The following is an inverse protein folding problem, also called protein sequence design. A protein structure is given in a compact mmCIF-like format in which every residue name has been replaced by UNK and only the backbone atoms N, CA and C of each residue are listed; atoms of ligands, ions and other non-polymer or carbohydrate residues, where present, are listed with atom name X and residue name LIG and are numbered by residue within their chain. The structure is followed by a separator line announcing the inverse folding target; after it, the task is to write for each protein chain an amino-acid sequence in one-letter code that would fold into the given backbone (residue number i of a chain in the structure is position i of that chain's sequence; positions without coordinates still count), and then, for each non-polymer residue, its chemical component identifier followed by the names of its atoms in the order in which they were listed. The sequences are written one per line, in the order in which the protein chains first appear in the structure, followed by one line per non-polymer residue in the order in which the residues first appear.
data_IF_306377158459
#
_entry.id   IF_306377158459
#
_cell.length_a   1.000
_cell.length_b   1.000
_cell.length_c   1.000
_cell.angle_alpha   90.00
_cell.angle_beta   90.00
_cell.angle_gamma   90.00
#
_symmetry.space_group_name_H-M   'P 1'
#
loop_
_entity.id
_entity.type
_entity.pdbx_description
1 polymer ?
#
# COMPACT_ATOMS: atom_id res chain seq x y z
N UNK A 1 -1.39 25.54 -19.38
CA UNK A 1 -1.39 26.23 -17.64
C UNK A 1 -1.42 25.12 -16.64
N UNK A 2 -2.01 24.26 -16.71
CA UNK A 2 -1.35 22.90 -15.89
C UNK A 2 -0.33 22.47 -15.82
N UNK A 3 0.91 22.54 -16.61
CA UNK A 3 2.34 22.09 -16.37
C UNK A 3 3.06 23.00 -15.65
N UNK A 4 2.87 24.73 -15.44
CA UNK A 4 3.21 25.39 -14.70
C UNK A 4 3.52 25.58 -13.50
N UNK A 5 2.25 24.73 -12.70
CA UNK A 5 2.16 24.56 -11.27
C UNK A 5 2.43 23.57 -10.50
N UNK A 6 2.54 22.04 -11.47
CA UNK A 6 2.97 21.31 -11.05
C UNK A 6 5.05 21.02 -10.54
N UNK A 7 5.68 22.20 -11.37
CA UNK A 7 7.20 22.61 -11.29
C UNK A 7 7.00 22.94 -10.03
N UNK A 8 6.41 23.95 -9.41
CA UNK A 8 6.88 24.74 -8.21
C UNK A 8 6.05 23.89 -6.96
N UNK A 9 5.36 22.93 -6.88
CA UNK A 9 4.84 21.91 -6.39
C UNK A 9 5.79 20.87 -5.47
N UNK A 10 5.38 21.26 -4.15
CA UNK A 10 6.58 20.42 -3.46
C UNK A 10 5.54 19.39 -2.72
N UNK A 11 5.93 17.60 -2.83
CA UNK A 11 5.38 17.02 -2.19
C UNK A 11 6.38 15.71 -1.38
N UNK A 12 5.93 15.29 -0.34
CA UNK A 12 6.79 14.72 0.85
C UNK A 12 6.13 13.69 0.57
N UNK A 13 6.98 12.39 0.16
CA UNK A 13 6.98 10.90 0.11
C UNK A 13 7.52 10.37 1.10
N UNK A 14 7.01 9.64 1.99
CA UNK A 14 8.02 9.02 3.81
C UNK A 14 8.09 7.50 2.72
N UNK A 15 9.29 7.05 3.77
CA UNK A 15 9.74 6.18 3.20
C UNK A 15 10.18 5.67 1.50
N UNK A 16 10.88 6.62 1.04
CA UNK A 16 10.96 6.77 -0.37
C UNK A 16 11.17 5.42 -1.29
N UNK A 17 12.58 5.01 -0.62
CA UNK A 17 12.71 3.53 -1.02
C UNK A 17 12.29 2.41 -1.08
N UNK A 18 10.74 2.20 -1.00
CA UNK A 18 9.85 1.15 -0.80
C UNK A 18 9.18 1.07 -1.81
N UNK A 19 8.31 -0.54 -1.96
CA UNK A 19 7.86 -0.78 -2.99
C UNK A 19 7.24 0.26 -3.51
N UNK A 20 5.95 0.58 -2.67
CA UNK A 20 5.05 1.58 -3.13
C UNK A 20 5.43 2.97 -3.77
N UNK A 21 6.45 3.46 -2.69
CA UNK A 21 7.17 5.13 -2.44
C UNK A 21 7.80 4.98 -3.68
N UNK A 22 8.44 4.01 -4.18
CA UNK A 22 9.94 4.39 -5.31
C UNK A 22 9.17 4.64 -6.38
N UNK A 23 7.80 3.82 -6.87
CA UNK A 23 7.14 4.45 -8.10
C UNK A 23 6.52 5.53 -7.60
N UNK A 24 5.98 5.82 -6.49
CA UNK A 24 5.08 7.29 -6.27
C UNK A 24 6.33 8.09 -6.33
N UNK A 25 7.25 8.17 -6.02
CA UNK A 25 8.45 9.38 -6.36
C UNK A 25 9.12 9.40 -7.67
N UNK A 26 9.29 7.88 -8.83
CA UNK A 26 9.74 8.00 -9.95
C UNK A 26 8.26 8.93 -10.77
N UNK A 27 7.30 8.18 -10.54
CA UNK A 27 5.94 9.17 -11.09
C UNK A 27 5.69 10.38 -10.86
N UNK A 28 6.01 10.88 -9.84
CA UNK A 28 6.19 12.55 -9.51
C UNK A 28 6.83 13.03 -10.29
N UNK A 29 8.14 12.82 -10.10
CA UNK A 29 9.41 13.08 -10.97
C UNK A 29 9.48 13.58 -12.48
N UNK A 30 8.48 12.01 -12.78
CA UNK A 30 8.43 12.13 -14.35
C UNK A 30 7.15 13.04 -14.46
N UNK A 31 6.24 13.22 -13.34
CA UNK A 31 5.46 14.59 -13.79
C UNK A 31 5.54 15.96 -13.38
N UNK A 32 7.30 16.37 -13.05
CA UNK A 32 7.87 17.30 -12.82
C UNK A 32 7.45 17.79 -11.21
N UNK A 33 7.10 17.08 -10.61
CA UNK A 33 7.09 17.00 -9.09
C UNK A 33 8.49 17.60 -8.59
N UNK A 34 8.60 18.42 -8.15
CA UNK A 34 9.33 18.78 -6.59
C UNK A 34 9.07 17.01 -5.21
N UNK A 35 10.13 16.33 -5.27
CA UNK A 35 9.96 15.39 -4.23
C UNK A 35 10.62 15.60 -2.95
N UNK A 36 9.96 15.50 -2.04
CA UNK A 36 11.24 15.47 -0.49
C UNK A 36 10.87 14.25 -0.21
N UNK A 37 11.79 13.21 -0.56
CA UNK A 37 11.80 11.31 -0.10
C UNK A 37 12.54 11.37 1.58
N UNK A 38 11.45 10.54 1.83
CA UNK A 38 12.49 10.20 3.36
C UNK A 38 13.02 8.83 3.31
N UNK A 39 14.06 8.92 3.81
CA UNK A 39 14.96 7.24 4.10
C UNK A 39 14.80 7.26 5.53
N UNK A 40 15.11 5.68 6.28
CA UNK A 40 15.29 5.51 7.29
C UNK A 40 16.86 5.98 7.93
N UNK A 41 17.80 5.35 6.96
CA UNK A 41 19.19 5.86 6.66
C UNK A 41 19.92 6.04 5.28
N UNK A 42 20.36 7.47 5.68
CA UNK A 42 21.24 8.47 4.10
C UNK A 42 22.17 7.58 3.94
N UNK A 43 23.36 6.78 4.81
CA UNK A 43 24.33 6.04 4.34
C UNK A 43 24.00 4.63 3.41
N UNK A 44 22.70 4.34 3.11
CA UNK A 44 22.44 2.76 2.47
C UNK A 44 22.45 3.47 1.14
N UNK A 45 23.51 3.21 0.77
CA UNK A 45 23.87 3.87 -0.98
C UNK A 45 22.85 2.96 -1.82
N UNK A 46 22.29 1.81 -1.76
CA UNK A 46 21.47 0.98 -2.75
C UNK A 46 20.54 1.76 -2.46
N UNK A 47 19.24 1.82 -1.43
CA UNK A 47 18.39 2.74 -1.19
C UNK A 47 18.71 4.43 -1.89
N UNK A 48 19.51 4.93 -1.67
CA UNK A 48 19.67 5.81 -2.12
C UNK A 48 19.88 6.17 -3.29
N UNK A 49 21.23 5.36 -3.86
CA UNK A 49 21.26 5.10 -5.30
C UNK A 49 20.00 4.92 -6.33
N UNK A 50 19.21 4.54 -5.55
CA UNK A 50 17.87 3.22 -6.80
C UNK A 50 17.28 4.77 -6.56
N UNK A 51 16.82 5.97 -5.76
CA UNK A 51 16.20 6.93 -5.91
C UNK A 51 16.64 8.01 -7.09
N UNK A 52 18.48 8.32 -6.58
CA UNK A 52 18.87 9.02 -7.32
C UNK A 52 18.98 9.13 -8.78
N UNK A 53 18.84 7.91 -8.81
CA UNK A 53 19.04 7.67 -10.22
C UNK A 53 17.59 7.56 -11.30
N UNK A 54 16.59 7.99 -10.52
CA UNK A 54 15.20 7.97 -11.47
C UNK A 54 15.29 9.22 -12.53
N UNK A 55 14.68 9.30 -13.00
CA UNK A 55 14.35 10.54 -13.69
C UNK A 55 13.97 11.52 -13.32
N UNK A 56 14.55 12.58 -14.09
CA UNK A 56 14.26 14.45 -13.28
C UNK A 56 15.27 14.18 -11.67
N UNK A 57 15.67 13.10 -10.81
CA UNK A 57 16.14 13.52 -9.44
C UNK A 57 17.14 14.31 -9.80
N UNK A 58 18.00 14.84 -10.15
CA UNK A 58 18.91 15.65 -10.04
C UNK A 58 18.66 16.86 -9.57
N UNK A 59 16.98 17.51 -10.36
CA UNK A 59 17.14 18.17 -9.59
C UNK A 59 15.54 18.89 -9.26
N UNK A 60 14.82 17.76 -9.04
CA UNK A 60 13.81 17.45 -8.32
C UNK A 60 13.62 16.82 -6.86
N UNK A 61 14.62 16.05 -6.63
CA UNK A 61 14.59 15.42 -5.31
C UNK A 61 15.47 15.50 -4.76
N UNK A 62 15.27 15.98 -3.40
CA UNK A 62 15.70 16.15 -2.14
C UNK A 62 15.37 14.98 -1.09
N UNK A 63 16.36 14.49 -0.68
CA UNK A 63 16.43 13.14 0.46
C UNK A 63 16.84 13.67 2.03
N UNK A 64 15.36 13.23 2.78
CA UNK A 64 15.65 13.34 4.23
C UNK A 64 15.74 12.30 4.53
N UNK A 65 16.63 12.16 6.01
CA UNK A 65 16.69 11.24 7.28
C UNK A 65 15.34 11.39 8.26
N UNK A 66 14.74 10.05 7.54
CA UNK A 66 13.82 10.06 9.07
C UNK A 66 13.45 8.87 9.59
N UNK A 67 12.87 8.32 10.50
CA UNK A 67 12.95 7.37 11.35
C UNK A 67 11.35 7.13 11.87
N UNK A 68 10.22 6.06 11.50
CA UNK A 68 8.91 6.44 12.50
C UNK A 68 8.99 5.93 13.58
N UNK A 69 10.47 5.51 14.56
CA UNK A 69 10.16 5.66 16.00
C UNK A 69 10.91 7.25 16.14
N UNK A 70 11.18 7.80 15.35
CA UNK A 70 11.18 9.51 15.75
C UNK A 70 11.08 10.20 15.18
N UNK A 71 9.49 10.61 15.38
CA UNK A 71 8.71 10.97 14.31
C UNK A 71 8.83 12.49 14.18
N UNK A 72 9.67 13.00 14.77
CA UNK A 72 10.00 14.61 14.96
C UNK A 72 10.94 14.74 13.98
N UNK A 73 11.69 13.76 13.74
CA UNK A 73 12.81 13.72 12.09
C UNK A 73 11.84 14.09 10.99
N UNK A 74 10.81 13.95 10.99
CA UNK A 74 10.04 13.82 9.61
C UNK A 74 9.42 15.18 9.41
N UNK A 75 9.60 16.38 10.44
CA UNK A 75 9.29 17.71 10.25
C UNK A 75 10.10 18.75 9.38
N UNK A 76 11.11 18.32 9.00
CA UNK A 76 12.35 19.14 8.00
C UNK A 76 11.91 18.35 6.45
N UNK A 77 11.53 17.50 6.37
CA UNK A 77 10.87 16.54 5.06
C UNK A 77 9.79 17.36 4.54
N UNK A 78 8.82 17.79 5.77
CA UNK A 78 7.19 17.87 5.19
C UNK A 78 7.15 19.77 5.46
N UNK A 79 8.50 20.53 5.75
CA UNK A 79 8.51 21.84 5.63
C UNK A 79 8.33 22.48 4.11
N UNK A 80 7.13 23.05 4.03
CA UNK A 80 6.92 23.65 2.51
C UNK A 80 6.79 23.04 1.30
N UNK A 81 6.28 21.51 1.78
CA UNK A 81 5.34 20.44 1.35
C UNK A 81 3.59 21.31 0.80
N UNK A 82 3.01 20.90 -0.31
CA UNK A 82 1.95 21.30 -0.77
C UNK A 82 1.19 20.15 -0.04
N UNK A 83 1.60 18.87 -0.35
CA UNK A 83 1.33 17.53 -0.26
C UNK A 83 2.23 16.65 0.55
N UNK A 84 1.69 15.41 1.19
CA UNK A 84 2.14 14.88 1.80
C UNK A 84 1.60 13.38 1.68
N UNK A 85 2.66 12.25 1.44
CA UNK A 85 1.90 11.01 0.83
C UNK A 85 2.70 10.06 2.25
N UNK A 86 1.85 9.52 3.09
CA UNK A 86 2.81 8.89 4.04
C UNK A 86 2.51 7.62 4.00
N UNK A 87 3.39 6.71 2.90
CA UNK A 87 3.45 5.43 2.81
C UNK A 87 4.53 4.71 3.60
N UNK A 88 5.08 5.41 4.00
CA UNK A 88 6.11 4.48 5.42
C UNK A 88 4.84 3.97 6.21
N UNK A 89 5.69 2.33 6.63
CA UNK A 89 5.20 2.05 7.65
C UNK A 89 5.70 0.76 8.49
N UNK A 90 6.09 0.67 9.58
CA UNK A 90 7.41 -0.38 10.28
C UNK A 90 6.57 -1.80 10.43
N UNK A 91 7.21 -2.83 9.81
CA UNK A 91 6.40 -4.31 9.90
C UNK A 91 7.00 -4.93 10.61
N UNK A 92 8.08 -4.46 11.78
CA UNK A 92 9.11 -5.02 12.70
C UNK A 92 9.73 -4.05 13.80
N UNK A 93 9.30 -4.76 15.16
CA UNK A 93 9.46 -3.91 16.48
C UNK A 93 10.59 -4.43 16.29
N UNK A 94 11.98 -3.31 17.07
CA UNK A 94 13.19 -2.97 16.96
C UNK A 94 13.12 -2.79 18.59
N UNK A 95 13.76 -3.84 19.62
CA UNK A 95 13.96 -3.68 20.85
C UNK A 95 14.64 -2.25 20.92
N UNK A 96 14.81 -1.56 22.10
CA UNK A 96 15.41 -0.35 22.85
C UNK A 96 14.95 0.66 21.95
N UNK A 97 13.43 0.70 21.81
CA UNK A 97 12.77 2.28 21.32
C UNK A 97 11.99 2.73 22.74
N UNK A 98 11.16 3.79 22.79
CA UNK A 98 10.15 4.33 24.02
C UNK A 98 8.97 3.81 23.99
N UNK A 99 8.69 3.04 22.60
CA UNK A 99 6.92 2.54 22.52
C UNK A 99 7.27 0.98 23.12
N UNK A 100 5.85 0.71 23.65
CA UNK A 100 5.86 -0.70 24.04
C UNK A 100 5.10 -1.82 22.85
N UNK A 101 4.91 -1.48 22.09
CA UNK A 101 4.48 -2.30 20.78
C UNK A 101 4.90 -1.67 19.53
N UNK A 102 4.82 -2.12 18.42
CA UNK A 102 4.53 -1.57 17.32
C UNK A 102 3.29 -0.66 16.67
N UNK A 103 2.60 -0.83 17.12
CA UNK A 103 0.86 -0.38 17.18
C UNK A 103 0.89 1.30 17.65
N UNK A 104 1.59 1.06 19.04
CA UNK A 104 1.71 2.35 19.49
C UNK A 104 2.56 3.07 19.05
N UNK A 105 4.09 3.03 18.44
CA UNK A 105 4.97 3.64 17.24
C UNK A 105 4.65 3.89 16.18
N UNK A 106 3.50 2.79 15.36
CA UNK A 106 2.68 3.37 14.41
C UNK A 106 1.60 4.38 14.43
N UNK A 107 1.13 4.58 15.67
CA UNK A 107 0.09 5.65 15.35
C UNK A 107 0.58 6.53 16.62
N UNK A 108 1.58 6.98 16.90
CA UNK A 108 2.54 8.08 17.26
C UNK A 108 3.51 8.54 16.09
N UNK A 109 3.99 7.83 15.00
CA UNK A 109 4.32 8.41 14.04
C UNK A 109 3.14 9.05 13.00
N UNK A 110 2.40 8.42 12.95
CA UNK A 110 0.89 8.95 11.97
C UNK A 110 0.69 10.63 12.73
N UNK A 111 0.38 10.09 13.99
CA UNK A 111 -0.07 11.76 14.85
C UNK A 111 0.77 12.94 14.73
N UNK A 112 1.96 12.39 14.60
CA UNK A 112 3.44 13.62 14.44
C UNK A 112 3.39 13.81 13.35
N UNK A 113 3.43 13.29 12.34
CA UNK A 113 3.50 13.86 10.72
C UNK A 113 2.14 14.40 10.78
N UNK A 114 1.43 14.03 10.72
CA UNK A 114 -0.28 14.70 10.52
C UNK A 114 0.23 15.96 11.55
N UNK A 115 0.43 16.15 13.03
CA UNK A 115 0.77 17.88 13.58
C UNK A 115 1.72 18.45 12.65
N UNK A 116 2.83 17.77 11.84
CA UNK A 116 3.97 18.36 11.30
C UNK A 116 3.11 19.21 9.82
N UNK A 117 2.23 18.08 9.07
CA UNK A 117 1.38 18.68 8.23
C UNK A 117 0.75 20.30 8.70
N UNK A 118 -0.34 19.74 9.61
CA UNK A 118 -1.18 21.34 9.87
C UNK A 118 0.20 22.65 10.47
N UNK A 119 1.26 21.92 11.42
CA UNK A 119 1.92 23.18 12.00
C UNK A 119 2.63 23.77 10.79
N UNK A 120 3.44 23.58 9.60
CA UNK A 120 3.65 23.57 8.38
C UNK A 120 2.94 25.12 7.87
N UNK A 121 1.42 25.21 7.71
CA UNK A 121 0.59 25.65 7.22
C UNK A 121 0.68 25.96 5.94
N UNK A 122 1.41 24.80 5.02
CA UNK A 122 1.52 24.81 3.56
C UNK A 122 1.31 23.88 2.64
N UNK A 123 1.03 22.64 3.63
CA UNK A 123 0.41 21.22 3.49
C UNK A 123 -1.16 21.69 3.09
N UNK A 124 -1.78 21.17 1.94
CA UNK A 124 -3.40 21.16 1.80
C UNK A 124 -4.01 19.98 2.39
N UNK A 125 -2.91 18.56 1.63
CA UNK A 125 -3.55 17.16 2.28
C UNK A 125 -2.51 16.38 2.30
N UNK A 126 -3.01 15.21 3.58
CA UNK A 126 -2.37 14.42 3.66
C UNK A 126 -2.67 13.12 2.85
N UNK A 127 -2.12 12.27 2.59
CA UNK A 127 -2.50 11.22 2.30
C UNK A 127 -1.82 10.35 2.52
N UNK A 128 -2.91 9.25 3.74
CA UNK A 128 -2.22 7.62 4.18
C UNK A 128 -2.53 6.50 3.28
N UNK A 129 -1.14 6.13 3.28
CA UNK A 129 -1.14 4.83 2.52
C UNK A 129 -1.50 3.75 3.53
N UNK A 130 -2.97 3.52 3.60
CA UNK A 130 -4.07 2.74 4.50
C UNK A 130 -3.77 0.86 4.01
N UNK A 131 -4.63 -0.09 3.91
CA UNK A 131 -4.94 -0.82 3.43
C UNK A 131 -6.25 -1.54 4.09
N UNK A 132 -6.68 -2.39 2.59
CA UNK A 132 -8.11 -3.16 3.38
C UNK A 132 -8.54 -3.96 4.06
N UNK A 133 -7.22 -4.62 4.83
CA UNK A 133 -7.42 -5.16 6.02
C UNK A 133 -7.96 -4.84 7.31
N UNK A 134 -7.81 -3.30 7.19
CA UNK A 134 -8.51 -2.12 8.01
C UNK A 134 -10.09 -2.09 8.12
N UNK A 135 -10.28 -2.55 6.66
CA UNK A 135 -12.11 -2.58 6.67
C UNK A 135 -12.53 -3.86 6.38
N UNK A 136 -12.01 -4.72 7.25
CA UNK A 136 -12.49 -6.16 6.88
C UNK A 136 -14.52 -6.01 7.11
N UNK A 137 -15.29 -6.80 6.17
CA UNK A 137 -16.63 -7.39 6.45
C UNK A 137 -17.24 -8.11 7.30
N UNK A 138 -16.12 -8.34 8.03
CA UNK A 138 -16.54 -9.62 9.18
C UNK A 138 -17.20 -8.49 10.37
N UNK A 139 -18.54 -9.73 10.32
CA UNK A 139 -19.31 -9.48 11.21
C UNK A 139 -18.53 -9.15 12.61
N UNK A 140 -19.08 -8.23 13.70
CA UNK A 140 -18.78 -7.95 15.14
C UNK A 140 -18.62 -9.28 16.52
N UNK A 141 -19.16 -9.89 15.55
CA UNK A 141 -19.38 -11.69 16.81
C UNK A 141 -18.40 -12.75 15.78
N UNK A 142 -17.61 -12.13 14.86
CA UNK A 142 -16.73 -13.06 13.71
C UNK A 142 -17.36 -14.13 13.44
N UNK A 143 -18.76 -14.41 13.24
CA UNK A 143 -19.49 -15.10 12.06
C UNK A 143 -19.39 -14.94 10.72
N UNK A 144 -18.70 -14.94 10.10
CA UNK A 144 -19.08 -14.19 8.54
C UNK A 144 -18.99 -13.32 8.61
N UNK A 145 -19.47 -12.76 6.89
CA UNK A 145 -19.19 -11.78 6.40
C UNK A 145 -20.26 -10.48 6.04
N UNK A 146 -20.38 -9.73 6.23
CA UNK A 146 -21.15 -8.96 5.75
C UNK A 146 -21.08 -8.58 3.87
N UNK A 147 -22.57 -8.15 3.26
CA UNK A 147 -22.44 -9.04 2.11
C UNK A 147 -21.77 -7.45 0.95
N UNK A 148 -21.31 -6.49 1.78
CA UNK A 148 -20.49 -5.30 0.71
C UNK A 148 -19.59 -5.70 2.27
N UNK A 149 -18.10 -4.87 1.24
CA UNK A 149 -16.97 -4.59 1.78
C UNK A 149 -16.99 -3.24 1.40
N UNK A 150 -16.86 -2.20 1.94
CA UNK A 150 -16.60 -1.06 1.55
C UNK A 150 -16.37 0.18 2.91
N UNK A 151 -16.03 1.85 2.82
CA UNK A 151 -15.65 2.24 3.68
C UNK A 151 -15.94 1.96 5.07
N UNK A 152 -17.19 1.95 5.36
CA UNK A 152 -17.99 1.75 6.36
C UNK A 152 -17.60 0.66 7.00
N UNK A 153 -16.61 -0.83 6.40
CA UNK A 153 -16.55 -1.70 7.43
C UNK A 153 -14.99 -1.33 8.23
N UNK A 154 -15.10 -1.64 9.31
CA UNK A 154 -13.67 -1.76 10.06
C UNK A 154 -13.30 -3.45 10.42
N UNK A 155 -12.15 -3.49 10.75
CA UNK A 155 -11.87 -4.82 10.76
C UNK A 155 -11.61 -5.02 12.57
N UNK A 156 -12.75 -5.77 12.97
CA UNK A 156 -12.84 -6.14 14.57
C UNK A 156 -11.54 -6.60 15.18
N UNK A 157 -10.90 -5.97 15.91
CA UNK A 157 -9.34 -6.52 16.68
C UNK A 157 -9.48 -7.40 17.65
N UNK A 158 -11.14 -7.68 18.11
CA UNK A 158 -10.80 -8.89 19.39
C UNK A 158 -11.53 -10.55 18.54
N UNK A 159 -11.17 -10.47 17.40
CA UNK A 159 -11.49 -11.90 16.60
C UNK A 159 -10.50 -12.22 16.30
N UNK A 160 -10.42 -13.95 16.41
CA UNK A 160 -9.21 -14.74 15.79
C UNK A 160 -9.58 -15.46 14.41
N UNK A 161 -8.54 -14.90 13.64
CA UNK A 161 -8.76 -15.04 12.05
C UNK A 161 -7.91 -16.07 12.00
N UNK A 162 -8.67 -17.30 11.50
CA UNK A 162 -7.63 -18.68 10.69
C UNK A 162 -6.62 -18.02 9.84
N UNK A 163 -5.21 -18.66 9.75
CA UNK A 163 -4.08 -18.75 9.16
C UNK A 163 -3.69 -17.46 9.45
N UNK A 164 -3.52 -16.89 11.01
CA UNK A 164 -3.26 -15.56 11.09
C UNK A 164 -1.99 -15.75 12.51
N UNK A 165 -0.82 -15.42 12.39
CA UNK A 165 0.68 -15.04 13.05
C UNK A 165 0.70 -13.67 14.12
N UNK A 166 1.45 -13.53 14.70
CA UNK A 166 1.30 -12.19 15.48
C UNK A 166 1.85 -11.10 14.10
N UNK A 167 2.26 -11.37 13.48
CA UNK A 167 3.12 -10.87 12.18
C UNK A 167 2.37 -10.26 11.48
N UNK A 168 1.49 -11.07 11.12
CA UNK A 168 -0.17 -10.35 10.17
C UNK A 168 -1.08 -9.76 10.85
N UNK A 169 -1.68 -9.96 12.42
CA UNK A 169 -1.93 -9.51 13.13
C UNK A 169 -1.96 -8.21 13.65
N UNK A 170 -0.03 -7.90 13.81
CA UNK A 170 -0.01 -6.71 14.89
C UNK A 170 0.34 -5.48 13.33
N UNK A 171 0.24 -6.33 12.26
CA UNK A 171 -0.09 -5.33 11.25
C UNK A 171 -1.07 -5.07 11.22
N UNK A 172 -2.70 -5.59 10.90
CA UNK A 172 -3.86 -5.37 10.73
C UNK A 172 -3.75 -4.48 12.04
N UNK A 173 -3.85 -4.68 13.34
CA UNK A 173 -4.52 -4.02 14.12
C UNK A 173 -3.18 -2.72 14.47
N UNK A 174 -1.86 -2.32 13.81
CA UNK A 174 -1.18 -1.34 13.97
C UNK A 174 -1.78 -0.22 12.71
N UNK A 175 -2.34 -0.86 11.05
CA UNK A 175 -3.28 -0.12 10.32
C UNK A 175 -4.59 0.04 10.35
N UNK A 176 -5.23 -0.38 11.40
CA UNK A 176 -6.37 -0.34 11.57
C UNK A 176 -6.62 1.11 12.47
N UNK A 177 -5.57 1.37 13.42
CA UNK A 177 -5.03 1.79 14.21
C UNK A 177 -4.88 3.45 13.95
N UNK A 178 -4.03 3.28 12.98
CA UNK A 178 -3.52 4.50 12.51
C UNK A 178 -4.82 5.31 11.84
N UNK A 179 -5.27 4.31 10.68
CA UNK A 179 -6.23 4.42 9.44
C UNK A 179 -7.39 5.09 10.53
N UNK A 180 -7.89 5.23 11.75
CA UNK A 180 -8.50 5.59 12.97
C UNK A 180 -8.14 7.06 13.75
N UNK A 181 -6.86 6.96 13.51
CA UNK A 181 -5.99 7.92 14.24
C UNK A 181 -6.08 8.96 13.34
N UNK A 182 -5.69 8.89 11.95
CA UNK A 182 -5.34 10.08 11.26
C UNK A 182 -6.53 10.38 10.62
N UNK A 183 -7.51 9.75 10.43
CA UNK A 183 -8.70 10.59 10.58
C UNK A 183 -9.14 11.43 11.05
N UNK A 184 -8.95 11.52 12.43
CA UNK A 184 -9.38 12.80 13.50
C UNK A 184 -8.89 14.09 13.18
N UNK A 185 -8.04 13.95 11.78
CA UNK A 185 -6.80 14.97 11.51
C UNK A 185 -7.58 15.72 10.30
N UNK A 186 -8.77 15.01 9.61
CA UNK A 186 -9.71 15.53 8.97
C UNK A 186 -10.79 16.48 9.14
N UNK A 187 -10.29 17.23 10.05
CA UNK A 187 -11.24 18.44 10.26
C UNK A 187 -10.97 19.99 9.61
N UNK A 188 -11.67 20.86 10.55
CA UNK A 188 -11.26 22.53 10.33
C UNK A 188 -10.22 22.98 9.29
N UNK A 189 -11.14 22.20 7.82
CA UNK A 189 -10.52 22.59 6.48
C UNK A 189 -9.08 21.98 6.25
N UNK A 190 -8.54 21.26 7.16
CA UNK A 190 -7.18 20.15 6.61
C UNK A 190 -7.59 18.77 6.29
N UNK A 191 -7.39 18.49 5.07
CA UNK A 191 -8.01 17.40 4.23
C UNK A 191 -7.25 16.11 4.59
N UNK A 192 -7.74 15.00 4.81
CA UNK A 192 -7.17 13.57 5.18
C UNK A 192 -7.62 12.83 4.51
N UNK A 193 -6.60 12.26 3.48
CA UNK A 193 -7.29 10.67 2.48
C UNK A 193 -6.67 9.43 3.27
N UNK A 194 -7.19 8.52 3.46
CA UNK A 194 -6.99 6.93 3.77
C UNK A 194 -7.03 6.21 2.26
N UNK A 195 -5.73 5.66 1.89
CA UNK A 195 -6.19 5.33 0.45
C UNK A 195 -5.84 3.51 1.41
N UNK A 196 -6.64 2.90 1.10
CA UNK A 196 -6.72 1.50 1.90
C UNK A 196 -6.59 0.64 0.51
N UNK A 197 -5.54 0.12 0.09
CA UNK A 197 -5.01 -0.65 -1.15
C UNK A 197 -5.52 -2.31 -0.67
N UNK A 198 -5.35 -3.12 -1.46
CA UNK A 198 -5.37 -4.77 -1.75
C UNK A 198 -4.24 -4.95 -1.51
N UNK A 199 -3.95 -6.30 -2.03
CA UNK A 199 -2.77 -6.59 -2.29
C UNK A 199 -2.15 -5.96 -3.68
N UNK A 200 -0.66 -5.49 -3.64
CA UNK A 200 0.22 -4.50 -4.24
C UNK A 200 0.69 -5.47 -5.15
N UNK A 201 -0.29 -5.50 -6.24
CA UNK A 201 0.83 -6.28 -7.63
C UNK A 201 1.51 -5.60 -8.85
N UNK A 202 2.11 -6.27 -9.49
CA UNK A 202 3.21 -5.47 -10.42
C UNK A 202 4.41 -5.65 -10.39
N UNK A 203 5.09 -5.03 -11.65
CA UNK A 203 6.93 -4.86 -11.49
C UNK A 203 7.01 -4.27 -10.43
N UNK A 204 8.62 -4.41 -10.33
CA UNK A 204 9.47 -3.69 -9.07
C UNK A 204 10.21 -2.70 -9.79
N UNK A 205 10.90 -1.55 -8.86
CA UNK A 205 12.29 -0.96 -9.11
C UNK A 205 13.30 -1.24 -8.64
N UNK A 206 12.69 -2.20 -7.30
CA UNK A 206 13.70 -3.30 -6.30
C UNK A 206 14.01 -4.64 -7.04
N UNK A 207 15.55 -4.81 -6.33
CA UNK A 207 16.00 -6.17 -6.35
C UNK A 207 15.49 -7.13 -6.15
N UNK A 208 14.21 -6.82 -5.85
CA UNK A 208 13.40 -8.41 -4.81
C UNK A 208 12.20 -8.21 -5.31
N UNK A 209 11.26 -8.91 -5.41
CA UNK A 209 9.71 -8.94 -5.14
C UNK A 209 9.45 -8.53 -3.99
N UNK A 210 8.32 -7.59 -3.93
CA UNK A 210 7.36 -7.05 -2.88
C UNK A 210 6.93 -8.23 -1.62
N UNK A 211 6.54 -8.12 -0.80
CA UNK A 211 5.47 -9.02 -0.12
C UNK A 211 4.30 -9.72 -0.61
N UNK A 212 3.42 -8.81 -0.76
CA UNK A 212 2.73 -8.51 -1.70
C UNK A 212 2.47 -9.61 -3.21
N UNK A 213 3.45 -9.38 -3.60
CA UNK A 213 3.78 -9.73 -5.10
C UNK A 213 4.13 -11.65 -4.63
N UNK A 214 4.69 -11.43 -3.86
CA UNK A 214 4.98 -13.21 -3.00
C UNK A 214 3.86 -13.96 -2.72
N UNK A 215 3.12 -12.84 -1.68
CA UNK A 215 2.02 -13.73 -1.35
C UNK A 215 0.79 -13.77 -2.71
N UNK A 216 1.03 -13.64 -3.90
CA UNK A 216 0.11 -13.74 -4.68
C UNK A 216 0.65 -14.77 -5.40
N UNK A 217 1.72 -14.91 -5.58
CA UNK A 217 2.88 -16.28 -6.02
C UNK A 217 2.94 -17.34 -5.67
N UNK A 218 2.49 -17.33 -4.19
CA UNK A 218 2.74 -18.73 -3.21
C UNK A 218 2.07 -19.32 -3.93
N UNK A 219 0.90 -19.33 -4.64
CA UNK A 219 -0.01 -20.94 -5.51
C UNK A 219 0.93 -21.53 -6.28
N UNK A 220 1.83 -20.98 -6.90
CA UNK A 220 2.51 -21.82 -8.19
C UNK A 220 4.19 -21.40 -7.13
N UNK A 221 4.57 -21.11 -6.04
CA UNK A 221 5.88 -21.34 -5.54
C UNK A 221 5.73 -22.55 -4.63
N UNK A 222 4.80 -22.70 -3.74
CA UNK A 222 4.44 -23.70 -3.32
C UNK A 222 5.25 -23.17 -1.55
N UNK A 223 5.25 -21.76 -1.58
CA UNK A 223 5.72 -21.35 -0.20
C UNK A 223 4.77 -21.13 0.57
N UNK A 224 4.36 -21.84 1.58
CA UNK A 224 3.27 -22.10 2.86
C UNK A 224 3.41 -20.85 3.54
N UNK A 225 4.30 -20.53 3.95
CA UNK A 225 4.14 -18.96 4.18
C UNK A 225 3.52 -18.12 4.10
N UNK A 226 3.82 -17.86 3.11
CA UNK A 226 3.07 -16.52 2.19
C UNK A 226 1.67 -17.35 1.42
N UNK A 227 1.56 -18.51 1.19
CA UNK A 227 0.08 -19.28 1.14
C UNK A 227 -0.66 -18.94 2.18
N UNK A 228 -0.23 -18.81 3.71
CA UNK A 228 -1.27 -19.16 5.01
C UNK A 228 -1.32 -17.47 4.69
N UNK A 229 -0.77 -16.26 4.74
CA UNK A 229 -0.92 -14.99 4.54
C UNK A 229 -1.75 -14.70 3.26
N UNK A 230 -1.96 -15.80 2.00
CA UNK A 230 -3.10 -15.45 1.37
C UNK A 230 -3.76 -15.86 1.38
N UNK A 231 -4.55 -16.74 2.06
CA UNK A 231 -5.94 -17.47 3.42
C UNK A 231 -5.84 -16.39 4.31
N UNK A 232 -5.01 -15.98 5.07
CA UNK A 232 -5.55 -14.66 5.81
C UNK A 232 -6.16 -13.76 5.75
N UNK A 233 -5.37 -13.10 4.61
CA UNK A 233 -6.45 -11.84 3.70
C UNK A 233 -7.93 -12.56 3.29
N UNK A 234 -7.97 -13.68 2.74
CA UNK A 234 -9.19 -14.13 1.80
C UNK A 234 -10.10 -14.44 3.47
N UNK A 235 -9.70 -15.01 4.54
CA UNK A 235 -10.53 -15.16 5.97
C UNK A 235 -10.88 -13.90 6.27
N UNK A 236 -10.07 -12.45 6.39
CA UNK A 236 -9.80 -10.90 6.81
C UNK A 236 -11.43 -10.40 5.93
N UNK A 237 -10.98 -10.68 5.01
CA UNK A 237 -11.87 -9.93 3.96
C UNK A 237 -12.91 -10.29 3.34
N UNK A 238 -13.07 -11.81 3.40
CA UNK A 238 -13.67 -12.52 2.37
C UNK A 238 -13.62 -12.89 1.10
N UNK A 239 -12.73 -12.45 0.85
CA UNK A 239 -11.81 -12.85 -0.73
C UNK A 239 -10.74 -12.00 -0.89
N UNK A 240 -9.91 -11.83 -1.46
CA UNK A 240 -9.17 -10.94 -1.60
C UNK A 240 -8.54 -10.09 -2.89
N UNK A 241 -8.65 -8.86 -1.91
CA UNK A 241 -8.95 -7.40 -2.95
C UNK A 241 -7.52 -7.43 -3.40
N UNK A 242 -7.29 -6.88 -4.83
CA UNK A 242 -5.80 -6.49 -5.15
C UNK A 242 -6.27 -5.48 -6.27
N UNK A 243 -4.94 -5.21 -6.80
CA UNK A 243 -4.51 -3.63 -7.17
C UNK A 243 -3.18 -3.34 -7.88
N UNK A 244 -3.14 -2.90 -9.07
CA UNK A 244 -2.26 -2.66 -9.69
C UNK A 244 -1.04 -1.83 -9.03
N UNK A 245 0.41 -1.73 -8.50
CA UNK A 245 1.37 -0.55 -8.43
C UNK A 245 1.33 0.91 -9.24
N UNK A 246 0.74 0.68 -10.14
CA UNK A 246 0.72 1.95 -11.20
C UNK A 246 -0.41 2.46 -10.54
N UNK A 247 -1.36 1.85 -10.75
CA UNK A 247 -3.00 2.52 -10.28
C UNK A 247 -2.68 2.76 -8.83
N UNK A 248 -2.35 2.29 -7.55
CA UNK A 248 -1.86 2.68 -6.67
C UNK A 248 -1.00 4.20 -6.88
N UNK A 249 -0.18 4.12 -7.44
CA UNK A 249 0.46 5.50 -7.73
C UNK A 249 0.03 6.99 -8.32
N UNK A 250 -1.27 6.41 -9.52
CA UNK A 250 -2.29 6.96 -9.95
C UNK A 250 -3.46 7.60 -8.77
N UNK A 251 -3.70 6.32 -7.73
CA UNK A 251 -4.29 6.81 -7.10
C UNK A 251 -3.78 7.92 -5.81
N UNK A 252 -2.88 8.11 -5.35
CA UNK A 252 -2.16 8.82 -4.76
C UNK A 252 -2.52 10.52 -5.28
N UNK A 253 -1.77 10.63 -6.87
CA UNK A 253 -1.19 11.75 -7.32
C UNK A 253 -2.77 11.66 -7.65
N UNK A 254 -3.72 11.65 -7.88
CA UNK A 254 -5.02 11.81 -8.18
C UNK A 254 -6.15 12.14 -6.85
N UNK A 255 -5.56 11.49 -5.66
CA UNK A 255 -5.99 12.33 -4.36
C UNK A 255 -5.38 13.72 -3.94
N UNK A 256 -4.05 14.08 -4.67
CA UNK A 256 -3.51 15.34 -4.71
C UNK A 256 -3.96 16.33 -5.16
N UNK A 257 -4.21 15.50 -6.38
CA UNK A 257 -4.87 16.77 -7.74
C UNK A 257 -6.08 17.08 -8.10
N UNK A 258 -6.30 16.10 -7.49
CA UNK A 258 -8.42 16.52 -6.88
C UNK A 258 -8.83 17.90 -6.55
N UNK A 259 -9.55 18.75 -7.69
CA UNK A 259 -10.09 20.00 -7.09
C UNK A 259 -10.93 19.93 -5.81
N UNK A 260 -11.47 18.74 -6.48
CA UNK A 260 -12.93 18.67 -5.54
C UNK A 260 -12.40 18.49 -3.61
N UNK A 261 -12.63 18.57 -2.72
CA UNK A 261 -12.85 18.05 -1.63
C UNK A 261 -12.35 16.77 -1.26
N UNK A 262 -11.44 16.31 -0.76
CA UNK A 262 -11.00 14.67 -0.77
C UNK A 262 -10.64 14.53 0.64
N UNK A 263 -11.80 13.92 1.43
CA UNK A 263 -11.67 14.00 2.77
C UNK A 263 -12.46 12.37 3.33
N UNK A 264 -11.52 11.86 4.17
CA UNK A 264 -11.94 10.74 5.04
C UNK A 264 -11.02 9.40 3.83
N UNK A 265 -11.84 7.86 4.05
CA UNK A 265 -11.34 7.22 3.71
C UNK A 265 -11.75 6.71 1.98
N UNK A 266 -10.82 5.70 1.65
CA UNK A 266 -11.21 5.17 -0.20
C UNK A 266 -10.99 3.84 0.26
N UNK A 267 -11.49 2.82 -0.28
CA UNK A 267 -10.92 1.39 -0.62
C UNK A 267 -10.63 1.37 -1.73
N UNK A 268 -9.23 0.66 -2.17
CA UNK A 268 -9.02 0.80 -3.12
C UNK A 268 -8.14 -0.63 -3.76
N UNK A 269 -9.23 -1.05 -4.74
CA UNK A 269 -8.73 -2.51 -5.52
C UNK A 269 -9.47 -2.52 -7.11
N UNK A 270 -9.08 -3.38 -7.85
CA UNK A 270 -9.26 -3.53 -9.32
C UNK A 270 -9.93 -4.45 -9.25
N UNK A 271 -9.55 -5.63 -8.71
CA UNK A 271 -10.32 -7.03 -8.65
C UNK A 271 -10.59 -7.61 -7.31
N UNK A 272 -11.41 -8.26 -7.07
CA UNK A 272 -12.41 -8.60 -5.54
C UNK A 272 -12.25 -10.36 -5.53
N UNK A 273 -11.09 -11.18 -5.37
CA UNK A 273 -11.07 -12.38 -6.41
C UNK A 273 -11.15 -13.34 -5.35
N UNK A 274 -11.01 -14.73 -5.49
CA UNK A 274 -10.98 -15.67 -4.00
C UNK A 274 -9.23 -15.99 -4.60
N UNK A 275 -8.98 -16.84 -3.65
CA UNK A 275 -7.53 -17.64 -3.68
C UNK A 275 -7.07 -18.01 -4.42
N UNK A 276 -8.69 -19.25 -4.64
CA UNK A 276 -8.52 -20.07 -5.75
C UNK A 276 -8.64 -19.67 -7.10
N UNK A 277 -9.11 -18.47 -7.56
CA UNK A 277 -9.68 -17.90 -8.56
C UNK A 277 -8.14 -17.50 -9.53
N UNK A 278 -7.37 -17.02 -8.18
CA UNK A 278 -5.64 -16.56 -8.57
C UNK A 278 -4.93 -17.71 -8.88
N UNK A 279 -5.03 -18.97 -8.15
CA UNK A 279 -3.97 -20.59 -8.03
C UNK A 279 -4.85 -20.55 -9.49
N UNK A 280 -6.18 -20.66 -9.74
CA UNK A 280 -7.06 -21.34 -11.55
C UNK A 280 -5.95 -20.53 -12.71
N UNK A 281 -6.40 -19.42 -12.38
CA UNK A 281 -5.56 -18.11 -13.39
C UNK A 281 -3.95 -18.89 -13.66
N UNK A 282 -3.68 -18.80 -12.92
CA UNK A 282 -1.57 -19.28 -13.12
C UNK A 282 -1.84 -20.60 -13.28
N UNK A 283 -2.83 -21.48 -12.93
CA UNK A 283 -2.82 -22.89 -13.82
C UNK A 283 -2.89 -22.91 -15.34
N UNK A 284 -4.10 -22.36 -15.95
CA UNK A 284 -4.46 -22.30 -17.16
C UNK A 284 -3.72 -21.54 -17.67
N UNK A 285 -3.13 -20.27 -17.24
CA UNK A 285 -1.82 -19.46 -18.41
C UNK A 285 -0.74 -19.71 -18.05
N UNK A 286 -0.25 -20.49 -17.34
CA UNK A 286 1.46 -20.97 -16.93
C UNK A 286 1.36 -22.34 -16.77
N UNK A 287 1.27 -23.57 -17.77
CA UNK A 287 1.36 -24.98 -17.70
C UNK A 287 2.62 -25.32 -17.24
N UNK A 288 3.81 -24.69 -17.22
CA UNK A 288 4.70 -24.73 -16.69
C UNK A 288 4.57 -25.24 -15.35
N UNK A 289 3.78 -24.70 -14.49
CA UNK A 289 3.84 -24.21 -13.01
C UNK A 289 3.09 -25.91 -12.21
N UNK A 290 3.10 -26.33 -11.59
CA UNK A 290 2.27 -27.27 -11.17
C UNK A 290 1.72 -27.14 -10.02
N UNK A 291 0.56 -25.91 -10.31
CA UNK A 291 -0.75 -25.50 -8.86
C UNK A 291 -0.80 -27.06 -8.11
N UNK A 292 -1.18 -26.91 -6.91
CA UNK A 292 -1.40 -28.19 -5.93
C UNK A 292 -3.15 -28.49 -6.09
N UNK A 293 -3.74 -29.20 -5.93
CA UNK A 293 -5.05 -29.35 -5.62
C UNK A 293 -5.79 -28.73 -4.49
N UNK A 294 -5.07 -28.31 -3.79
CA UNK A 294 -5.13 -28.19 -2.25
C UNK A 294 -5.57 -26.45 -2.27
N UNK A 295 -5.02 -25.63 -3.64
CA UNK A 295 -5.08 -24.28 -4.16
C UNK A 295 -6.31 -23.81 -4.57
N UNK A 296 -6.81 -25.13 -5.20
CA UNK A 296 -8.26 -25.09 -5.72
C UNK A 296 -9.40 -24.82 -5.27
N UNK A 297 -9.40 -25.19 -4.12
CA UNK A 297 -10.68 -25.36 -3.21
C UNK A 297 -10.80 -23.79 -2.93
N UNK A 298 -11.92 -23.13 -3.43
CA UNK A 298 -13.04 -21.95 -3.53
C UNK A 298 -13.78 -22.17 -2.49
N UNK A 299 -13.44 -21.24 -1.26
CA UNK A 299 -15.31 -21.17 -0.08
C UNK A 299 -16.24 -20.68 -0.80
N UNK A 300 -16.23 -19.73 -2.47
CA UNK A 300 -17.73 -19.77 -2.56
C UNK A 300 -18.92 -18.30 -2.03
N UNK A 301 -17.51 -17.06 -1.49
CA UNK A 301 -18.09 -16.57 -0.54
C UNK A 301 -19.06 -15.24 -0.88
N UNK A 302 -19.90 -15.45 -1.05
CA UNK A 302 -20.52 -14.42 -1.72
C UNK A 302 -20.59 -12.54 -1.17
N UNK A 303 -19.30 -12.32 -0.86
CA UNK A 303 -19.03 -11.25 -0.19
C UNK A 303 -18.94 -10.18 -1.39
N UNK A 304 -19.19 -8.79 -2.05
CA UNK A 304 -19.28 -8.37 -2.98
C UNK A 304 -18.35 -7.04 -2.38
N UNK A 305 -17.53 -6.69 -3.54
CA UNK A 305 -16.97 -5.13 -3.33
C UNK A 305 -17.82 -4.46 -3.59
N UNK A 306 -17.84 -3.04 -2.78
CA UNK A 306 -18.81 -2.33 -2.23
C UNK A 306 -18.27 -1.02 -2.45
N UNK A 307 -16.63 -0.29 -2.44
CA UNK A 307 -15.82 0.57 -2.64
C UNK A 307 -15.85 1.43 -3.88
N UNK A 308 -16.83 2.32 -4.70
CA UNK A 308 -17.00 2.90 -5.64
C UNK A 308 -16.55 4.11 -5.25
N UNK A 309 -15.64 4.90 -3.88
CA UNK A 309 -16.13 6.40 -3.70
C UNK A 309 -15.09 7.10 -4.62
N UNK A 310 -14.00 6.11 -4.95
CA UNK A 310 -12.57 7.01 -5.14
C UNK A 310 -13.30 6.94 -7.44
N UNK A 311 -13.74 6.17 -7.54
CA UNK A 311 -14.21 6.33 -9.09
C UNK A 311 -15.21 7.36 -8.81
N UNK A 312 -16.29 7.09 -8.30
CA UNK A 312 -17.02 8.58 -8.46
C UNK A 312 -16.56 10.22 -8.28
N UNK A 313 -16.01 9.84 -8.08
CA UNK A 313 -14.39 11.14 -7.75
C UNK A 313 -14.54 11.52 -9.12
N UNK A 314 -14.58 10.56 -10.20
CA UNK A 314 -13.45 10.06 -11.56
C UNK A 314 -12.58 9.32 -11.74
N UNK A 315 -11.86 8.66 -10.31
CA UNK A 315 -11.02 8.10 -11.49
C UNK A 315 -11.10 6.59 -11.57
N UNK A 316 -10.50 6.21 -12.64
CA UNK A 316 -10.42 5.05 -13.26
C UNK A 316 -9.01 4.20 -13.29
N UNK A 317 -9.12 2.91 -12.89
CA UNK A 317 -8.72 1.60 -12.44
C UNK A 317 -8.19 1.13 -14.13
N UNK A 318 -7.02 1.45 -14.65
CA UNK A 318 -6.05 1.13 -16.09
C UNK A 318 -6.16 -0.28 -15.85
N UNK A 319 -5.49 -1.37 -15.03
CA UNK A 319 -4.96 -2.48 -14.72
C UNK A 319 -6.02 -3.65 -14.20
N UNK A 320 -6.60 -4.51 -15.05
CA UNK A 320 -7.36 -5.93 -14.27
C UNK A 320 -6.56 -6.44 -13.51
N UNK A 321 -7.33 -7.98 -12.78
CA UNK A 321 -6.75 -8.87 -12.10
C UNK A 321 -5.75 -9.44 -12.94
N UNK A 322 -5.81 -9.84 -14.44
CA UNK A 322 -5.20 -10.54 -15.52
C UNK A 322 -4.03 -9.79 -16.07
N UNK A 323 -3.82 -8.63 -15.72
CA UNK A 323 -2.89 -7.60 -16.01
C UNK A 323 -1.65 -7.65 -14.75
N UNK A 324 -2.44 -7.71 -13.60
CA UNK A 324 -1.71 -7.76 -12.33
C UNK A 324 -0.85 -8.72 -11.83
N UNK A 325 -1.47 -10.30 -12.32
CA UNK A 325 -1.09 -11.81 -12.28
C UNK A 325 0.14 -11.91 -13.23
N UNK A 326 0.10 -11.00 -14.10
CA UNK A 326 0.75 -11.69 -15.42
C UNK A 326 1.93 -10.76 -14.90
N UNK A 327 2.16 -9.16 -14.88
CA UNK A 327 2.69 -8.80 -14.44
C UNK A 327 3.59 -8.95 -13.10
N UNK A 328 3.29 -9.36 -11.75
CA UNK A 328 4.11 -10.44 -10.78
C UNK A 328 5.08 -11.93 -11.45
N UNK A 329 4.00 -12.46 -12.42
CA UNK A 329 4.82 -13.75 -13.20
C UNK A 329 6.13 -12.82 -13.93
N UNK A 330 6.00 -12.04 -15.00
CA UNK A 330 7.28 -10.93 -15.43
C UNK A 330 8.75 -10.67 -14.60
N UNK A 331 7.74 -10.08 -13.29
CA UNK A 331 8.97 -9.27 -12.36
C UNK A 331 9.43 -10.45 -11.43
N UNK A 332 8.87 -11.52 -11.35
CA UNK A 332 9.24 -12.66 -10.35
C UNK A 332 10.61 -13.19 -11.47
N UNK A 333 10.36 -13.53 -12.93
CA UNK A 333 11.34 -13.69 -13.84
C UNK A 333 12.30 -13.18 -14.09
N UNK A 334 12.46 -11.56 -14.11
CA UNK A 334 12.96 -10.81 -14.13
C UNK A 334 14.10 -10.49 -12.64
N UNK A 335 13.53 -10.80 -12.01
CA UNK A 335 14.92 -10.86 -10.77
C UNK A 335 15.05 -12.73 -10.09
N UNK A 336 14.86 -13.20 -11.22
CA UNK A 336 15.52 -14.89 -10.73
C UNK A 336 14.25 -15.85 -9.98
N UNK A 337 13.37 -15.03 -9.08
CA UNK A 337 12.69 -15.90 -8.42
C UNK A 337 11.78 -16.85 -8.71
N UNK A 338 11.60 -17.13 -10.23
CA UNK A 338 10.75 -18.02 -11.32
C UNK A 338 11.55 -18.23 -12.29
N UNK A 339 11.63 -19.25 -12.48
CA UNK A 339 12.54 -19.94 -13.82
C UNK A 339 11.98 -19.19 -14.73
N UNK A 340 12.68 -18.92 -15.91
CA UNK A 340 12.04 -18.62 -17.01
C UNK A 340 11.74 -20.06 -17.81
N UNK A 341 10.58 -20.10 -18.87
CA UNK A 341 10.49 -20.83 -19.80
C UNK A 341 11.52 -21.85 -20.47
N UNK A 342 11.55 -23.26 -20.32
CA UNK A 342 12.48 -23.52 -21.34
C UNK A 342 12.50 -22.90 -22.40
N UNK A 343 13.52 -23.06 -22.84
CA UNK A 343 12.89 -22.52 -24.67
C UNK A 343 13.25 -23.97 -25.30
N UNK A 344 11.79 -23.71 -26.01
CA UNK A 344 11.67 -25.34 -26.70
C UNK A 344 11.77 -25.21 -28.26
#
# INVERSE_FOLDING_TARGET
MEDKNRSSTVVCVTGGSGYIASFLVKKLLENGYKVHATLRNLEDKSKVGLLKNLPNAQENLKLFQADMYRPEEFEQAIQGCEFVCHVATTFLHTEGFQYKNPVEAAVASVKNIAMACIKSGTVKRLIYTGTVLAASPMKDDGNGFKDLMDETCWTPVNVHFPFSDDFVMNYVEAKTACDREILNFGKDGFEVVSLGFGLVGGTTLLSNISPSVAVMLSVITGDEIYYNQLKFVEEVDGKVPIIHIEDVCEAHIFSMENNDSMNGRFLCASAFVSSAEIATYYQQNYQEFHVNQKYLDDPKREVKWGSNKLMEKGFVYKYDMKKILDDNIKSARELGVLKLPSST
#
